data_IF_117389483710
#
_entry.id   IF_117389483710
#
_cell.length_a   1.000
_cell.length_b   1.000
_cell.length_c   1.000
_cell.angle_alpha   90.00
_cell.angle_beta   90.00
_cell.angle_gamma   90.00
#
_symmetry.space_group_name_H-M   'P 1'
#
loop_
_entity.id
_entity.type
_entity.pdbx_description
1 polymer ?
#
# COMPACT_ATOMS: atom_id res chain seq x y z
N UNK A 1 13.47 -1.61 -3.48
CA UNK A 1 13.47 -1.36 -1.93
C UNK A 1 12.89 -2.10 -1.42
N UNK A 2 13.23 -2.33 -0.05
CA UNK A 2 12.69 -3.36 0.68
C UNK A 2 11.24 -2.64 1.43
N UNK A 3 10.40 -3.69 1.60
CA UNK A 3 9.09 -2.93 2.51
C UNK A 3 8.18 -4.04 2.96
N UNK A 4 7.73 -3.72 4.22
CA UNK A 4 6.54 -4.79 5.11
C UNK A 4 4.91 -4.74 4.11
N UNK A 5 4.48 -5.63 3.78
CA UNK A 5 2.73 -5.51 3.49
C UNK A 5 2.67 -6.38 4.17
N UNK A 6 1.62 -5.90 4.94
CA UNK A 6 0.88 -7.06 5.96
C UNK A 6 2.10 -7.85 6.90
N UNK A 7 2.92 -7.31 7.11
CA UNK A 7 3.90 -8.24 8.07
C UNK A 7 4.84 -9.03 7.19
N UNK A 8 5.17 -9.25 6.20
CA UNK A 8 5.25 -9.40 5.14
C UNK A 8 6.79 -9.23 4.29
N UNK A 9 8.02 -9.45 4.30
CA UNK A 9 8.96 -8.23 3.97
C UNK A 9 8.65 -8.47 1.99
N UNK A 10 8.58 -7.57 1.29
CA UNK A 10 8.64 -7.86 -0.01
C UNK A 10 9.63 -6.72 -0.55
N UNK A 11 10.11 -7.39 -2.24
CA UNK A 11 11.43 -5.83 -2.54
C UNK A 11 10.71 -5.49 -3.72
N UNK A 12 10.51 -3.89 -3.67
CA UNK A 12 9.68 -3.44 -5.16
C UNK A 12 10.31 -2.50 -5.43
N UNK A 13 10.70 -1.61 -6.62
CA UNK A 13 10.93 -0.52 -7.04
C UNK A 13 10.89 0.78 -6.27
N UNK A 14 12.46 1.31 -6.44
CA UNK A 14 12.23 2.03 -5.54
C UNK A 14 11.37 3.29 -6.07
N UNK A 15 10.63 3.98 -4.96
CA UNK A 15 9.78 5.17 -5.20
C UNK A 15 8.65 5.22 -5.80
N UNK A 16 7.92 3.87 -5.28
CA UNK A 16 6.70 3.15 -5.85
C UNK A 16 5.93 4.13 -5.12
N UNK A 17 4.80 4.52 -5.53
CA UNK A 17 3.68 4.67 -4.98
C UNK A 17 3.22 3.79 -4.38
N UNK A 18 1.79 4.15 -3.55
CA UNK A 18 0.81 2.99 -3.02
C UNK A 18 0.09 2.63 -4.23
N UNK A 19 -0.69 3.63 -4.75
CA UNK A 19 -1.01 2.90 -6.02
C UNK A 19 -0.29 2.19 -6.93
N UNK A 20 0.86 2.61 -6.95
CA UNK A 20 1.84 1.96 -7.98
C UNK A 20 1.68 0.12 -7.31
N UNK A 21 1.72 0.02 -5.67
CA UNK A 21 2.06 -1.28 -4.82
C UNK A 21 0.55 -1.56 -5.24
N UNK A 22 -0.09 -1.31 -4.78
CA UNK A 22 -2.07 -1.96 -5.60
C UNK A 22 -1.90 -2.60 -6.66
N UNK A 23 -1.33 -1.72 -7.83
CA UNK A 23 -1.35 -2.22 -8.92
C UNK A 23 -0.61 -3.13 -9.35
N UNK A 24 0.92 -3.73 -8.48
CA UNK A 24 1.78 -4.48 -8.25
C UNK A 24 0.85 -5.44 -7.54
N UNK A 25 -0.24 -5.65 -6.86
CA UNK A 25 -0.36 -6.58 -5.73
C UNK A 25 -1.62 -7.29 -6.64
N UNK A 26 -1.85 -6.64 -7.41
CA UNK A 26 -3.20 -6.83 -8.33
C UNK A 26 -5.01 -6.85 -7.64
N UNK A 27 -4.31 -5.45 -6.33
CA UNK A 27 -5.23 -5.04 -5.80
C UNK A 27 -6.08 -4.04 -6.29
N UNK A 28 -7.67 -3.69 -6.08
CA UNK A 28 -8.14 -2.41 -6.25
C UNK A 28 -8.16 -1.52 -5.60
N UNK A 29 -7.74 -0.30 -5.42
CA UNK A 29 -8.23 0.80 -4.46
C UNK A 29 -9.19 0.63 -4.19
N UNK A 30 -10.79 1.13 -4.60
CA UNK A 30 -11.69 1.36 -4.73
C UNK A 30 -12.37 0.33 -3.00
N UNK A 31 -11.59 -0.66 -3.17
CA UNK A 31 -12.23 -1.88 -1.96
C UNK A 31 -10.82 -2.21 -1.15
N UNK A 32 -9.80 -1.40 -1.14
CA UNK A 32 -9.08 -1.07 0.26
C UNK A 32 -8.75 0.00 1.15
N UNK A 33 -7.84 -0.22 2.16
CA UNK A 33 -7.93 0.82 3.06
C UNK A 33 -6.46 0.64 2.99
N UNK A 34 -4.97 2.04 3.14
CA UNK A 34 -4.22 1.63 3.13
C UNK A 34 -3.53 2.10 4.52
N UNK A 35 -2.77 2.14 4.98
CA UNK A 35 -1.82 2.78 6.01
C UNK A 35 -0.51 2.56 5.79
N UNK A 36 0.41 3.85 6.03
CA UNK A 36 1.79 3.38 5.66
C UNK A 36 2.57 3.71 7.31
N UNK A 37 3.14 2.93 7.78
CA UNK A 37 4.09 3.12 9.12
C UNK A 37 2.68 3.86 10.20
N UNK A 38 1.54 3.18 10.09
CA UNK A 38 0.55 3.51 10.89
C UNK A 38 -0.72 4.77 10.55
N UNK A 39 -0.03 5.17 9.64
CA UNK A 39 -0.81 6.45 9.01
C UNK A 39 -2.07 6.16 7.64
N UNK A 40 -3.14 6.63 8.15
CA UNK A 40 -3.91 5.66 7.36
C UNK A 40 -3.92 7.00 5.65
N UNK A 41 -3.70 6.66 4.37
CA UNK A 41 -3.45 7.23 3.39
C UNK A 41 -5.14 7.40 2.88
N UNK A 42 -5.10 8.66 2.60
CA UNK A 42 -6.41 8.78 1.72
C UNK A 42 -6.40 8.25 0.35
N UNK A 43 -7.37 7.88 -0.25
CA UNK A 43 -7.61 7.07 -2.00
C UNK A 43 -6.91 8.66 -2.71
N UNK A 44 -7.23 9.35 -2.31
CA UNK A 44 -7.18 11.06 -3.29
C UNK A 44 -5.43 10.71 -3.31
N UNK A 45 -4.95 10.77 -2.33
CA UNK A 45 -3.08 10.53 -2.37
C UNK A 45 -2.83 9.65 -2.52
N UNK A 46 -3.07 8.43 -2.84
CA UNK A 46 -2.73 7.09 -3.09
C UNK A 46 -1.43 7.64 -4.07
N UNK A 47 -1.55 7.73 -5.45
CA UNK A 47 -0.68 8.38 -6.64
C UNK A 47 0.88 9.33 -6.25
N UNK A 48 0.02 9.93 -4.81
CA UNK A 48 1.03 10.79 -4.76
C UNK A 48 2.24 10.65 -3.51
N UNK A 49 1.33 9.74 -3.12
CA UNK A 49 2.48 9.14 -1.49
C UNK A 49 3.05 8.00 -2.39
N UNK A 50 4.78 8.36 -2.08
CA UNK A 50 5.62 7.58 -2.72
C UNK A 50 5.85 6.97 -1.46
N UNK A 51 6.34 5.67 -1.56
CA UNK A 51 7.08 4.46 -0.06
C UNK A 51 8.27 4.35 -0.46
N UNK A 52 8.96 4.22 0.79
CA UNK A 52 10.66 4.67 0.84
C UNK A 52 10.90 3.33 1.47
N UNK A 53 12.13 3.15 1.49
CA UNK A 53 12.88 1.40 2.31
C UNK A 53 12.70 1.70 2.83
N UNK A 54 12.17 0.33 3.65
CA UNK A 54 12.02 0.09 5.49
C UNK A 54 10.41 0.09 5.61
N UNK A 55 9.47 0.81 4.77
CA UNK A 55 7.94 1.46 5.15
C UNK A 55 7.35 0.40 5.25
N UNK A 56 6.37 0.24 6.37
CA UNK A 56 5.66 -0.69 7.13
C UNK A 56 4.27 -0.26 6.27
N UNK A 57 3.72 -1.14 5.29
CA UNK A 57 2.47 -0.95 4.86
C UNK A 57 1.28 -1.87 5.48
N UNK A 58 -0.07 -1.54 5.38
CA UNK A 58 -0.84 -2.58 5.75
C UNK A 58 -1.95 -2.11 4.57
N UNK A 59 -2.47 -3.21 4.71
CA UNK A 59 -3.57 -3.23 3.13
C UNK A 59 -4.71 -4.40 3.89
N UNK A 60 -5.93 -3.35 4.01
CA UNK A 60 -7.11 -3.82 4.41
C UNK A 60 -8.23 -3.94 3.64
N UNK A 61 -8.60 -5.19 3.57
CA UNK A 61 -10.15 -5.35 2.53
C UNK A 61 -11.08 -5.17 3.23
N UNK A 62 -12.58 -4.39 3.32
CA UNK A 62 -13.64 -4.51 3.82
C UNK A 62 -14.32 -5.77 3.26
N UNK A 63 -14.37 -6.68 4.68
CA UNK A 63 -15.01 -7.85 4.30
C UNK A 63 -16.68 -7.91 3.78
N UNK A 64 -16.92 -8.97 3.37
CA UNK A 64 -18.43 -8.64 2.92
C UNK A 64 -18.96 -8.09 1.88
N UNK A 65 -17.51 -6.82 1.98
CA UNK A 65 -18.61 -5.47 1.07
C UNK A 65 -18.62 -5.82 -0.29
N UNK A 66 -18.03 -6.90 -0.61
CA UNK A 66 -18.18 -7.70 -1.85
C UNK A 66 -19.25 -6.86 -2.64
#
# INVERSE_FOLDING_TARGET
MKISVNGKSMEIADGVSVDGLLAHLGVKREFTAVAVNREVTPKSAYAATHLTDGDRVEIVRPMGGG
#
